data_IF_824139061103
#
_entry.id   IF_824139061103
#
_cell.length_a   1.000
_cell.length_b   1.000
_cell.length_c   1.000
_cell.angle_alpha   90.00
_cell.angle_beta   90.00
_cell.angle_gamma   90.00
#
_symmetry.space_group_name_H-M   'P 1'
#
loop_
_entity.id
_entity.type
_entity.pdbx_description
1 polymer ?
#
# COMPACT_ATOMS: atom_id res chain seq x y z
N UNK A 1 3.57 29.18 -55.30
CA UNK A 1 4.44 29.40 -53.56
C UNK A 1 3.22 28.05 -53.12
N UNK A 2 3.08 27.19 -52.85
CA UNK A 2 2.22 26.36 -51.83
C UNK A 2 2.68 26.66 -50.59
N UNK A 3 1.12 27.43 -49.90
CA UNK A 3 1.23 27.52 -48.42
C UNK A 3 0.81 26.09 -47.86
N UNK A 4 1.82 25.99 -47.33
CA UNK A 4 1.35 25.18 -46.22
C UNK A 4 0.88 25.14 -44.73
N UNK A 5 0.00 25.71 -44.95
CA UNK A 5 -1.16 25.70 -43.99
C UNK A 5 -1.22 24.41 -42.90
N UNK A 6 0.00 24.89 -42.16
CA UNK A 6 -0.01 24.50 -40.98
C UNK A 6 -1.04 25.38 -40.24
N UNK A 7 -2.56 24.94 -39.52
CA UNK A 7 -3.13 25.07 -38.92
C UNK A 7 -2.73 24.53 -37.53
N UNK A 8 -1.94 25.82 -36.72
CA UNK A 8 -1.38 25.46 -35.49
C UNK A 8 -2.89 25.01 -34.41
N UNK A 9 -3.08 23.86 -34.05
CA UNK A 9 -3.64 23.48 -33.02
C UNK A 9 -4.26 24.15 -32.34
N UNK A 10 -5.24 24.63 -32.13
CA UNK A 10 -5.83 25.49 -31.04
C UNK A 10 -5.31 25.05 -29.51
N UNK A 11 -4.37 26.23 -28.84
CA UNK A 11 -4.20 25.59 -27.51
C UNK A 11 -4.58 24.56 -26.38
N UNK A 12 -6.12 24.60 -26.46
CA UNK A 12 -6.73 23.38 -25.67
C UNK A 12 -6.62 22.18 -26.31
N UNK A 13 -6.48 21.75 -27.79
CA UNK A 13 -6.44 20.49 -28.48
C UNK A 13 -4.78 20.32 -28.38
N UNK A 14 -3.81 20.62 -27.88
CA UNK A 14 -2.75 21.00 -28.13
C UNK A 14 -2.33 20.31 -26.55
N UNK A 15 -2.90 20.93 -25.65
CA UNK A 15 -2.76 20.30 -24.34
C UNK A 15 -3.65 19.18 -23.70
N UNK A 16 -4.87 19.24 -24.36
CA UNK A 16 -5.40 17.87 -24.15
C UNK A 16 -4.36 16.53 -24.98
N UNK A 17 -3.67 16.66 -25.89
CA UNK A 17 -2.81 15.71 -26.83
C UNK A 17 -1.66 15.45 -25.65
N UNK A 18 -1.05 16.07 -25.09
CA UNK A 18 0.00 16.29 -24.21
C UNK A 18 -0.27 15.55 -22.98
N UNK A 19 -1.88 15.83 -22.29
CA UNK A 19 -2.18 15.04 -20.94
C UNK A 19 -2.29 13.28 -21.43
N UNK A 20 -3.22 13.53 -22.53
CA UNK A 20 -3.36 11.83 -23.45
C UNK A 20 -2.20 11.39 -23.42
N UNK A 21 -1.03 11.84 -23.90
CA UNK A 21 0.47 11.34 -24.24
C UNK A 21 1.24 11.03 -22.97
N UNK A 22 0.85 11.79 -21.83
CA UNK A 22 1.22 11.82 -20.52
C UNK A 22 0.66 10.16 -19.74
N UNK A 23 -0.80 10.53 -19.77
CA UNK A 23 -1.41 9.29 -19.28
C UNK A 23 -0.87 7.71 -20.25
N UNK A 24 -0.93 8.07 -21.52
CA UNK A 24 -0.53 6.32 -22.04
C UNK A 24 1.10 6.50 -22.19
N UNK A 25 1.93 6.99 -21.53
CA UNK A 25 3.24 7.01 -21.25
C UNK A 25 2.99 6.24 -19.49
N UNK A 26 2.39 6.67 -18.86
CA UNK A 26 2.26 5.85 -17.46
C UNK A 26 1.48 4.78 -17.44
N UNK A 27 0.86 4.79 -18.25
CA UNK A 27 -0.03 3.20 -18.77
C UNK A 27 0.92 2.08 -18.73
N UNK A 28 1.89 2.68 -20.09
CA UNK A 28 2.64 1.84 -21.30
C UNK A 28 3.97 1.42 -19.85
N UNK A 29 4.22 2.29 -18.94
CA UNK A 29 5.31 2.03 -17.37
C UNK A 29 4.30 1.49 -17.08
N UNK A 30 3.44 1.45 -16.37
CA UNK A 30 2.59 0.53 -15.64
C UNK A 30 2.35 -0.76 -16.29
N UNK A 31 2.41 -1.04 -17.41
CA UNK A 31 2.55 -2.55 -18.09
C UNK A 31 3.20 -2.99 -18.26
N UNK A 32 4.59 -2.00 -17.94
CA UNK A 32 6.21 -2.81 -17.64
C UNK A 32 6.16 -3.50 -16.80
N UNK A 33 6.45 -2.76 -15.65
CA UNK A 33 6.27 -2.51 -14.16
C UNK A 33 5.34 -4.05 -14.61
N UNK A 34 4.38 -4.26 -14.16
CA UNK A 34 3.39 -5.73 -14.11
C UNK A 34 3.62 -6.30 -15.31
N UNK A 35 4.37 -6.56 -16.49
CA UNK A 35 5.38 -7.38 -16.89
C UNK A 35 6.81 -7.97 -16.41
N UNK A 36 7.35 -7.13 -15.65
CA UNK A 36 8.67 -7.36 -14.91
C UNK A 36 7.69 -8.38 -13.37
N UNK A 37 7.24 -7.88 -12.84
CA UNK A 37 6.60 -7.95 -11.22
C UNK A 37 6.30 -9.67 -12.20
N UNK A 38 5.51 -10.04 -12.98
CA UNK A 38 5.19 -11.44 -13.89
C UNK A 38 6.09 -12.20 -14.14
N UNK A 39 6.82 -11.75 -15.32
CA UNK A 39 7.88 -12.60 -16.00
C UNK A 39 9.37 -12.01 -15.76
N UNK A 40 9.61 -11.14 -15.01
CA UNK A 40 11.35 -10.92 -14.92
C UNK A 40 11.58 -11.19 -13.22
N UNK A 41 10.95 -11.02 -12.22
CA UNK A 41 10.82 -10.52 -10.47
C UNK A 41 9.62 -11.57 -10.45
N UNK A 42 9.28 -12.91 -10.39
CA UNK A 42 8.30 -13.48 -9.85
C UNK A 42 8.42 -13.67 -8.45
N UNK A 43 7.89 -12.89 -7.71
CA UNK A 43 7.94 -12.86 -6.22
C UNK A 43 7.08 -14.16 -5.40
N UNK A 44 6.24 -14.73 -6.57
CA UNK A 44 4.87 -15.82 -6.12
C UNK A 44 5.67 -16.43 -5.03
N UNK A 45 6.90 -16.75 -4.94
CA UNK A 45 7.40 -18.12 -3.90
C UNK A 45 6.76 -17.68 -2.38
N UNK A 46 7.00 -16.19 -2.32
CA UNK A 46 6.74 -15.50 -0.89
C UNK A 46 5.60 -15.38 -0.61
N UNK A 47 4.86 -14.32 -1.88
CA UNK A 47 3.62 -14.24 -1.52
C UNK A 47 2.47 -15.12 -1.36
N UNK A 48 3.02 -16.29 -1.71
CA UNK A 48 1.79 -17.05 -1.49
C UNK A 48 2.01 -17.80 -0.03
N UNK A 49 3.24 -17.91 0.26
CA UNK A 49 3.64 -18.15 2.07
C UNK A 49 2.59 -17.61 2.78
N UNK A 50 2.08 -16.61 2.65
CA UNK A 50 0.90 -16.01 3.18
C UNK A 50 -0.47 -16.22 3.20
N UNK A 51 -0.78 -17.15 2.14
CA UNK A 51 -1.67 -18.05 2.52
C UNK A 51 -1.50 -19.32 3.13
N UNK A 52 -0.23 -20.03 3.47
CA UNK A 52 -0.19 -21.03 3.91
C UNK A 52 -0.49 -21.94 5.25
N UNK A 53 -0.92 -20.76 6.01
CA UNK A 53 -1.53 -21.34 7.61
C UNK A 53 -3.03 -21.07 7.20
N UNK A 54 -3.86 -21.96 8.31
CA UNK A 54 -5.40 -22.04 7.77
C UNK A 54 -5.70 -22.50 9.22
N UNK A 55 -7.09 -22.54 9.81
CA UNK A 55 -7.68 -22.62 11.42
C UNK A 55 -7.27 -24.20 11.75
N UNK A 56 -7.17 -25.23 10.55
CA UNK A 56 -7.32 -26.38 11.05
C UNK A 56 -5.86 -26.95 11.85
N UNK A 57 -5.60 -26.25 12.25
CA UNK A 57 -4.27 -26.26 13.48
C UNK A 57 -4.81 -25.32 14.38
N UNK A 58 -6.05 -24.69 14.65
CA UNK A 58 -6.14 -23.62 15.53
C UNK A 58 -5.98 -22.38 15.59
N UNK A 59 -6.27 -21.57 16.88
CA UNK A 59 -6.30 -20.56 16.17
C UNK A 59 -4.90 -19.25 15.96
N UNK A 60 -4.40 -19.49 14.86
CA UNK A 60 -3.05 -19.27 14.14
C UNK A 60 -3.09 -17.33 13.77
N UNK A 61 -1.77 -16.80 13.71
CA UNK A 61 -1.73 -15.56 12.45
C UNK A 61 -2.33 -16.18 11.16
N UNK A 62 -2.54 -15.39 10.46
CA UNK A 62 -2.84 -15.40 9.15
C UNK A 62 -3.59 -16.72 8.32
N UNK A 63 -4.29 -17.02 9.88
CA UNK A 63 -5.28 -18.36 9.30
C UNK A 63 -6.75 -18.10 8.55
N UNK A 64 -7.25 -17.14 8.42
CA UNK A 64 -8.02 -16.69 7.67
C UNK A 64 -7.71 -16.93 6.28
N UNK A 65 -6.45 -16.03 5.70
CA UNK A 65 -5.56 -15.99 4.77
C UNK A 65 -5.76 -17.40 4.25
N UNK A 66 -4.88 -18.78 4.74
CA UNK A 66 -5.33 -20.19 4.60
C UNK A 66 -6.40 -20.67 4.25
N UNK A 67 -8.00 -20.20 4.88
CA UNK A 67 -9.32 -20.29 4.99
C UNK A 67 -9.72 -20.40 3.10
N UNK A 68 -9.44 -19.25 3.20
CA UNK A 68 -9.64 -18.45 1.45
C UNK A 68 -8.91 -19.38 0.69
N UNK A 69 -7.79 -19.89 0.78
CA UNK A 69 -7.28 -20.92 -0.24
C UNK A 69 -7.98 -22.18 -0.14
N UNK A 70 -8.13 -22.80 1.12
CA UNK A 70 -8.84 -23.99 0.69
C UNK A 70 -10.36 -24.50 0.85
N UNK A 71 -10.83 -23.21 0.13
CA UNK A 71 -12.43 -23.11 -0.39
C UNK A 71 -12.36 -23.63 -1.24
N UNK A 72 -11.17 -24.18 -2.03
CA UNK A 72 -11.34 -24.84 -3.32
C UNK A 72 -10.18 -26.23 -3.27
N UNK A 73 -10.56 -27.23 -2.35
CA UNK A 73 -9.63 -28.19 -2.08
C UNK A 73 -8.65 -28.33 -3.39
N UNK A 74 -7.32 -28.93 -3.19
CA UNK A 74 -6.52 -29.65 -4.08
C UNK A 74 -6.31 -28.65 -4.94
N UNK A 75 -6.32 -26.95 -4.90
CA UNK A 75 -6.18 -25.83 -5.83
C UNK A 75 -4.98 -24.57 -5.44
N UNK A 76 -4.44 -25.36 -4.16
CA UNK A 76 -3.22 -23.98 -3.00
C UNK A 76 -2.57 -22.92 -4.39
N UNK A 77 -1.89 -23.27 -5.20
CA UNK A 77 -1.03 -22.77 -5.93
C UNK A 77 -2.15 -21.96 -7.12
N UNK A 78 -3.05 -22.15 -8.08
CA UNK A 78 -4.05 -21.42 -8.57
C UNK A 78 -4.78 -20.57 -7.89
N UNK A 79 -5.40 -20.93 -6.85
CA UNK A 79 -6.39 -20.27 -5.56
C UNK A 79 -5.17 -18.85 -5.10
N UNK A 80 -4.12 -19.48 -4.60
CA UNK A 80 -2.80 -18.37 -4.05
C UNK A 80 -2.65 -17.35 -4.69
N UNK A 81 -2.15 -18.01 -5.88
CA UNK A 81 -2.08 -16.93 -7.06
C UNK A 81 -3.21 -15.58 -7.66
N UNK A 82 -4.03 -16.43 -7.59
CA UNK A 82 -5.41 -15.53 -8.24
C UNK A 82 -5.97 -14.27 -6.56
N UNK A 83 -5.84 -14.88 -5.74
CA UNK A 83 -5.84 -14.53 -4.19
C UNK A 83 -4.56 -13.21 -4.45
N UNK A 84 -3.48 -13.37 -4.40
CA UNK A 84 -2.17 -12.64 -4.67
C UNK A 84 -2.74 -11.52 -5.84
N UNK A 85 -3.21 -11.74 -6.65
CA UNK A 85 -3.41 -10.61 -7.55
C UNK A 85 -4.60 -9.88 -7.71
N UNK A 86 -5.69 -11.06 -6.81
CA UNK A 86 -6.65 -9.76 -6.32
C UNK A 86 -6.50 -9.36 -5.79
N UNK A 87 -5.03 -9.37 -4.61
CA UNK A 87 -5.25 -8.13 -3.86
C UNK A 87 -4.39 -6.71 -4.77
N UNK A 88 -3.92 -6.73 -5.62
CA UNK A 88 -3.21 -5.78 -6.24
C UNK A 88 -4.24 -5.50 -7.10
N UNK A 89 -5.11 -6.02 -7.42
CA UNK A 89 -6.29 -5.59 -8.61
C UNK A 89 -7.42 -4.52 -7.14
N UNK A 90 -7.83 -5.27 -6.55
CA UNK A 90 -8.67 -4.32 -4.99
C UNK A 90 -7.83 -2.92 -4.84
N UNK A 91 -6.45 -3.57 -4.62
CA UNK A 91 -6.05 -1.57 -3.94
C UNK A 91 -5.68 -0.86 -5.47
N UNK A 92 -5.61 -1.53 -6.23
CA UNK A 92 -5.61 -0.51 -7.65
C UNK A 92 -6.87 0.19 -7.98
N UNK A 93 -7.62 -0.56 -8.06
CA UNK A 93 -9.65 -0.35 -7.47
C UNK A 93 -9.30 1.01 -6.59
N UNK A 94 -9.01 1.05 -5.44
CA UNK A 94 -9.22 1.82 -4.20
C UNK A 94 -8.05 3.15 -4.58
N UNK A 95 -7.41 3.29 -5.09
CA UNK A 95 -6.42 4.41 -5.57
C UNK A 95 -7.20 4.84 -7.14
N UNK A 96 -7.99 4.13 -7.82
CA UNK A 96 -8.85 4.84 -8.12
C UNK A 96 -9.67 5.47 -8.71
N UNK A 97 -10.77 4.64 -6.80
CA UNK A 97 -11.78 5.57 -7.25
C UNK A 97 -11.28 7.03 -6.37
N UNK A 98 -9.58 7.39 -5.73
CA UNK A 98 -9.51 8.17 -4.79
C UNK A 98 -9.01 9.14 -5.92
N UNK A 99 -8.72 8.70 -7.30
CA UNK A 99 -8.19 9.25 -8.55
C UNK A 99 -9.20 10.11 -8.97
N UNK A 100 -10.70 9.29 -9.27
CA UNK A 100 -11.83 9.45 -9.60
C UNK A 100 -12.75 10.80 -8.90
N UNK A 101 -12.52 10.62 -7.81
CA UNK A 101 -13.08 11.93 -6.83
C UNK A 101 -12.09 12.91 -7.08
N UNK A 102 -10.77 12.69 -6.76
CA UNK A 102 -10.31 14.15 -7.56
C UNK A 102 -10.67 14.49 -8.55
N UNK A 103 -10.68 14.23 -9.73
CA UNK A 103 -11.29 14.54 -11.11
C UNK A 103 -12.53 14.99 -10.97
N UNK A 104 -13.93 14.14 -10.14
CA UNK A 104 -14.71 14.51 -10.60
C UNK A 104 -15.36 15.53 -9.41
N UNK A 105 -14.48 16.09 -8.52
CA UNK A 105 -14.82 16.73 -7.03
C UNK A 105 -15.26 18.39 -7.61
N UNK A 106 -14.79 18.77 -8.76
CA UNK A 106 -14.96 20.35 -9.78
C UNK A 106 -15.03 20.19 -10.74
N UNK A 107 -14.97 21.66 -11.45
CA UNK A 107 -14.38 22.13 -13.03
C UNK A 107 -13.51 21.39 -13.01
N UNK A 108 -12.75 20.42 -14.43
CA UNK A 108 -11.85 20.26 -14.75
C UNK A 108 -10.69 21.20 -14.58
N UNK A 109 -9.64 20.87 -14.02
CA UNK A 109 -8.61 21.76 -13.36
C UNK A 109 -7.60 20.97 -14.05
N UNK A 110 -6.53 21.64 -14.47
CA UNK A 110 -5.19 20.90 -15.11
C UNK A 110 -4.38 20.19 -13.38
N UNK A 111 -4.23 21.10 -12.48
CA UNK A 111 -4.05 20.04 -11.44
C UNK A 111 -4.32 19.22 -11.05
N UNK A 112 -5.70 18.94 -11.09
CA UNK A 112 -6.33 17.98 -10.92
C UNK A 112 -5.58 16.36 -11.48
N UNK A 113 -5.69 16.38 -13.08
CA UNK A 113 -5.19 15.66 -13.54
C UNK A 113 -3.53 15.70 -13.84
N UNK A 114 -2.82 16.73 -12.95
CA UNK A 114 -1.13 16.44 -12.58
C UNK A 114 -1.52 15.66 -11.80
N UNK A 115 -2.33 15.85 -10.44
CA UNK A 115 -1.69 15.06 -9.41
C UNK A 115 -2.85 13.51 -9.60
N UNK A 116 -4.06 13.25 -10.16
CA UNK A 116 -4.35 11.74 -10.91
C UNK A 116 -3.21 11.20 -11.47
N UNK A 117 -2.74 11.64 -12.20
CA UNK A 117 -1.84 11.02 -13.35
C UNK A 117 -0.48 10.56 -11.84
N UNK A 118 -0.40 11.53 -11.27
CA UNK A 118 0.63 10.91 -10.58
C UNK A 118 0.48 10.02 -9.27
N UNK A 119 -0.75 9.81 -8.51
CA UNK A 119 -1.54 8.32 -7.77
C UNK A 119 -0.32 7.15 -8.52
N UNK A 120 -0.65 6.84 -9.52
CA UNK A 120 0.31 5.08 -10.07
C UNK A 120 1.56 5.60 -10.09
N UNK A 121 1.99 6.10 -9.86
CA UNK A 121 3.73 6.17 -9.77
C UNK A 121 4.01 6.47 -8.63
N UNK A 122 3.09 7.06 -7.61
CA UNK A 122 3.26 7.24 -5.96
C UNK A 122 4.32 6.09 -5.27
N UNK A 123 5.20 6.05 -4.38
CA UNK A 123 6.16 5.31 -3.51
C UNK A 123 4.86 4.22 -3.35
N UNK A 124 3.68 4.54 -3.05
CA UNK A 124 2.29 3.34 -2.75
C UNK A 124 1.61 2.72 -4.03
N UNK A 125 2.12 3.39 -5.32
CA UNK A 125 1.25 3.21 -6.31
C UNK A 125 1.36 2.07 -7.04
N UNK A 126 1.75 1.81 -8.22
CA UNK A 126 1.82 0.20 -8.64
C UNK A 126 2.77 -0.68 -8.76
N UNK A 127 4.12 0.05 -8.72
CA UNK A 127 5.30 -0.91 -8.34
C UNK A 127 4.55 -1.54 -6.97
N UNK A 128 4.49 -0.73 -6.11
CA UNK A 128 4.00 -1.08 -4.55
C UNK A 128 2.98 -2.54 -4.52
N UNK A 129 1.84 -2.62 -5.73
CA UNK A 129 0.64 -2.98 -5.55
C UNK A 129 1.22 -4.82 -6.52
N UNK A 130 2.25 -4.17 -7.12
CA UNK A 130 2.58 -5.40 -8.22
C UNK A 130 3.66 -6.45 -7.47
N UNK A 131 4.55 -5.69 -6.83
CA UNK A 131 5.78 -6.11 -5.95
C UNK A 131 5.54 -6.41 -5.01
N UNK A 132 5.05 -5.41 -4.03
CA UNK A 132 4.17 -6.09 -2.50
C UNK A 132 3.13 -6.39 -2.73
N UNK A 133 2.55 -7.95 -3.76
CA UNK A 133 1.10 -8.61 -3.90
C UNK A 133 0.59 -8.83 -2.39
N UNK A 134 0.52 -8.10 -1.25
CA UNK A 134 0.57 -9.29 0.06
C UNK A 134 -1.02 -8.32 0.99
N UNK A 135 -1.39 -9.76 1.80
CA UNK A 135 -2.84 -9.27 1.98
C UNK A 135 -3.44 -8.08 2.12
N UNK A 136 -2.04 -7.11 2.92
CA UNK A 136 -2.09 -5.75 3.80
C UNK A 136 -2.77 -4.72 2.39
N UNK A 137 -2.80 -4.75 1.25
CA UNK A 137 -3.80 -4.50 0.05
C UNK A 137 -4.84 -4.07 0.40
N UNK A 138 -5.37 -5.41 0.68
CA UNK A 138 -6.98 -5.28 0.89
C UNK A 138 -7.23 -4.23 2.29
N UNK A 139 -5.99 -3.84 2.88
CA UNK A 139 -6.65 -3.01 4.18
C UNK A 139 -6.36 -1.29 3.66
N UNK A 140 -5.24 -1.58 2.33
CA UNK A 140 -5.12 -0.15 2.05
C UNK A 140 -6.34 0.51 0.86
N UNK A 141 -6.91 -0.72 0.34
CA UNK A 141 -8.18 -0.53 -0.76
C UNK A 141 -9.41 -0.12 0.33
N UNK A 142 -9.70 -0.47 1.71
CA UNK A 142 -10.53 -0.02 2.65
C UNK A 142 -10.16 0.95 2.92
N UNK A 143 -9.30 1.13 3.48
CA UNK A 143 -9.23 2.66 3.67
C UNK A 143 -9.45 3.87 2.57
N UNK A 144 -9.00 3.37 1.39
CA UNK A 144 -9.21 4.58 0.26
C UNK A 144 -10.63 4.64 -0.31
N UNK A 145 -11.33 3.74 -0.27
CA UNK A 145 -12.62 3.73 -0.02
C UNK A 145 -13.74 4.17 1.00
N UNK A 146 -12.89 3.95 2.20
CA UNK A 146 -13.84 4.25 3.24
C UNK A 146 -13.40 5.98 3.64
N UNK A 147 -12.28 6.43 2.91
CA UNK A 147 -12.16 7.80 2.95
C UNK A 147 -12.75 8.55 1.61
N UNK A 148 -13.27 7.61 0.91
CA UNK A 148 -13.71 8.67 -0.33
C UNK A 148 -14.98 8.21 -0.15
N UNK A 149 -15.64 7.28 0.34
CA UNK A 149 -17.14 7.74 1.26
C UNK A 149 -17.16 8.34 1.72
N UNK A 150 -16.80 8.77 3.41
CA UNK A 150 -16.78 9.55 3.87
C UNK A 150 -16.62 11.04 3.15
N UNK A 151 -16.19 11.46 2.26
CA UNK A 151 -16.07 12.60 1.26
C UNK A 151 -17.93 13.27 0.94
N UNK A 152 -18.60 11.86 0.88
CA UNK A 152 -19.63 11.55 -0.35
C UNK A 152 -20.90 11.94 1.67
N UNK A 153 -20.50 11.91 2.45
CA UNK A 153 -21.42 11.23 3.47
C UNK A 153 -21.75 12.72 4.04
N UNK A 154 -23.10 12.66 3.68
CA UNK A 154 -24.09 13.92 4.20
C UNK A 154 -24.48 13.78 5.49
N UNK A 155 -24.93 12.71 6.06
CA UNK A 155 -25.58 12.42 7.67
C UNK A 155 -24.29 11.93 8.18
N UNK A 156 -24.88 11.93 9.77
CA UNK A 156 -24.16 11.29 11.02
C UNK A 156 -24.89 9.90 10.85
N UNK A 157 -25.84 9.71 10.11
CA UNK A 157 -26.04 8.07 10.21
C UNK A 157 -24.99 7.48 9.00
N UNK A 158 -25.36 8.14 7.81
CA UNK A 158 -24.63 7.88 6.74
C UNK A 158 -23.28 7.29 7.46
N UNK A 159 -22.34 8.55 7.87
CA UNK A 159 -20.99 8.55 8.30
C UNK A 159 -20.49 7.50 9.42
N UNK A 160 -21.38 7.16 9.96
CA UNK A 160 -21.20 6.00 11.11
C UNK A 160 -21.28 4.66 10.51
N UNK A 161 -22.32 4.29 9.90
CA UNK A 161 -22.83 3.19 8.89
C UNK A 161 -20.81 2.90 8.35
N UNK A 162 -20.57 3.88 7.64
CA UNK A 162 -19.22 3.78 6.81
C UNK A 162 -18.24 3.26 8.02
N UNK A 163 -18.13 4.17 8.97
CA UNK A 163 -17.06 3.53 10.07
C UNK A 163 -17.36 2.55 10.75
N UNK A 164 -18.53 1.40 10.86
CA UNK A 164 -18.66 0.60 11.00
C UNK A 164 -18.80 -0.55 10.35
N UNK A 165 -19.03 -0.67 9.24
CA UNK A 165 -18.63 -0.88 7.69
C UNK A 165 -16.63 -1.54 7.68
N UNK A 166 -16.31 -0.12 7.75
CA UNK A 166 -14.66 -0.31 8.07
C UNK A 166 -14.46 -1.05 8.56
N UNK A 167 -14.40 -0.63 10.34
CA UNK A 167 -14.38 -1.35 11.47
C UNK A 167 -14.16 -2.90 11.28
N UNK A 168 -15.53 -3.42 10.85
CA UNK A 168 -15.86 -4.53 10.59
C UNK A 168 -14.91 -4.93 9.50
N UNK A 169 -14.73 -4.64 8.54
CA UNK A 169 -14.10 -5.18 7.29
C UNK A 169 -12.34 -4.80 7.66
N UNK A 170 -12.08 -4.30 8.65
CA UNK A 170 -10.70 -3.92 9.08
C UNK A 170 -9.94 -5.36 10.11
N UNK A 171 -11.04 -5.41 10.85
CA UNK A 171 -11.52 -6.79 11.76
C UNK A 171 -10.91 -8.08 11.16
N UNK A 172 -11.58 -7.98 10.11
CA UNK A 172 -11.82 -9.40 9.49
C UNK A 172 -10.34 -9.24 8.57
N UNK A 173 -9.75 -8.44 7.82
CA UNK A 173 -8.20 -8.31 7.27
C UNK A 173 -7.23 -8.45 7.70
N UNK A 174 -7.38 -8.06 9.53
CA UNK A 174 -6.68 -8.15 10.12
C UNK A 174 -6.66 -9.86 10.98
N UNK A 175 -7.45 -10.90 10.84
CA UNK A 175 -7.38 -12.56 10.35
C UNK A 175 -6.63 -12.38 9.48
N UNK A 176 -6.59 -11.81 8.24
CA UNK A 176 -6.22 -12.70 7.04
C UNK A 176 -4.81 -12.35 7.02
N UNK A 177 -4.31 -11.02 7.76
CA UNK A 177 -2.87 -10.88 7.78
C UNK A 177 -2.67 -9.70 9.21
N UNK A 178 -2.68 -9.90 10.28
CA UNK A 178 -2.53 -9.78 11.52
C UNK A 178 -2.15 -7.99 12.23
N UNK A 179 -0.76 -7.28 11.11
CA UNK A 179 -0.98 -6.11 11.27
C UNK A 179 -1.67 -5.20 10.38
N UNK A 180 -2.91 -5.79 9.74
CA UNK A 180 -3.85 -4.91 9.36
C UNK A 180 -4.34 -3.94 9.56
N UNK A 181 -4.99 -4.33 11.08
CA UNK A 181 -5.66 -3.41 11.63
C UNK A 181 -4.93 -2.40 12.78
N UNK A 182 -3.25 -2.63 12.82
CA UNK A 182 -2.92 -1.31 13.02
C UNK A 182 -1.91 -0.63 12.02
N UNK A 183 -1.92 -1.14 10.77
CA UNK A 183 -1.06 -0.35 9.93
C UNK A 183 -2.49 1.07 9.72
N UNK A 184 -3.80 0.37 9.08
CA UNK A 184 -4.41 1.60 8.89
C UNK A 184 -5.48 2.33 9.62
N UNK A 185 -4.87 2.23 10.88
CA UNK A 185 -5.38 3.16 12.22
C UNK A 185 -5.27 4.35 11.96
N UNK A 186 -3.91 4.82 11.82
CA UNK A 186 -3.72 5.94 11.64
C UNK A 186 -4.35 6.78 10.43
N UNK A 187 -4.58 6.27 9.10
CA UNK A 187 -5.22 6.50 7.91
C UNK A 187 -6.44 7.00 8.54
N UNK A 188 -7.21 6.04 9.38
CA UNK A 188 -8.69 5.80 9.58
C UNK A 188 -9.39 7.44 10.40
N UNK A 189 -8.17 7.09 11.42
CA UNK A 189 -8.12 8.80 12.33
C UNK A 189 -8.25 9.50 11.50
N UNK A 190 -7.20 10.09 10.75
CA UNK A 190 -6.99 11.20 9.99
C UNK A 190 -8.39 11.28 8.96
N UNK A 191 -8.34 10.12 8.14
CA UNK A 191 -10.02 10.06 7.39
C UNK A 191 -11.23 10.73 8.24
N UNK A 192 -11.36 10.39 9.67
CA UNK A 192 -12.52 11.00 10.42
C UNK A 192 -12.25 12.69 10.72
N UNK A 193 -11.07 12.82 11.11
CA UNK A 193 -10.61 14.33 11.62
C UNK A 193 -11.01 15.11 10.34
N UNK A 194 -10.74 14.88 9.32
CA UNK A 194 -10.05 15.69 7.93
C UNK A 194 -11.81 15.75 6.93
N UNK A 195 -11.88 14.31 7.08
CA UNK A 195 -13.04 14.17 5.89
C UNK A 195 -14.75 13.93 6.59
N UNK A 196 -14.60 13.18 7.30
CA UNK A 196 -15.87 13.09 8.76
C UNK A 196 -16.62 14.48 8.98
N UNK A 197 -16.91 15.57 8.31
CA UNK A 197 -17.91 16.29 8.54
C UNK A 197 -19.28 15.91 8.64
N UNK A 198 -19.66 15.09 7.92
CA UNK A 198 -21.13 14.47 8.34
C UNK A 198 -21.01 14.01 10.10
N UNK A 199 -20.27 13.64 10.67
CA UNK A 199 -20.09 12.99 12.16
C UNK A 199 -20.79 13.99 13.17
N UNK A 200 -20.09 15.27 12.20
CA UNK A 200 -20.29 16.47 13.95
C UNK A 200 -19.55 16.20 15.18
N UNK A 201 -20.40 15.99 16.05
CA UNK A 201 -20.09 16.11 17.09
C UNK A 201 -19.28 14.77 17.66
N UNK A 202 -20.16 13.60 17.01
CA UNK A 202 -19.51 12.15 16.94
C UNK A 202 -18.68 11.54 16.72
N UNK A 203 -17.44 12.71 16.15
CA UNK A 203 -16.28 12.29 15.41
C UNK A 203 -15.35 11.04 16.10
N UNK A 204 -15.21 11.54 17.54
CA UNK A 204 -14.43 10.60 18.56
C UNK A 204 -15.35 9.31 18.56
N UNK A 205 -16.90 9.03 19.03
CA UNK A 205 -17.01 7.77 18.42
C UNK A 205 -16.96 7.03 17.22
N UNK A 206 -16.85 7.70 15.89
CA UNK A 206 -16.78 7.30 14.87
C UNK A 206 -15.01 6.63 14.66
N UNK A 207 -14.18 7.57 15.15
CA UNK A 207 -12.96 6.66 15.20
C UNK A 207 -12.47 5.37 16.29
N UNK A 208 -13.10 5.69 17.32
CA UNK A 208 -13.51 4.27 18.15
C UNK A 208 -14.08 3.35 17.43
N UNK A 209 -15.36 3.74 16.28
CA UNK A 209 -15.69 1.98 16.02
C UNK A 209 -14.48 1.90 14.17
N UNK A 210 -14.58 2.47 14.31
CA UNK A 210 -13.45 2.45 13.05
C UNK A 210 -12.02 1.45 13.42
N UNK A 211 -11.78 1.91 14.65
CA UNK A 211 -10.54 1.46 14.79
C UNK A 211 -10.66 0.52 15.35
N UNK A 212 -11.32 0.66 16.84
CA UNK A 212 -11.29 -0.84 17.85
C UNK A 212 -11.20 -1.90 17.45
N UNK A 213 -12.02 -2.15 16.45
CA UNK A 213 -12.25 -3.58 15.80
C UNK A 213 -11.10 -4.10 15.40
N UNK A 214 -10.28 -3.36 14.45
CA UNK A 214 -9.05 -3.77 13.77
C UNK A 214 -8.28 -4.20 15.15
N UNK A 215 -7.95 -3.21 16.27
CA UNK A 215 -6.80 -3.10 16.95
C UNK A 215 -7.02 -4.47 18.06
N UNK A 216 -8.78 -4.62 18.70
CA UNK A 216 -9.00 -5.33 19.05
C UNK A 216 -8.53 -7.01 18.64
N UNK A 217 -8.83 -6.89 17.47
CA UNK A 217 -8.49 -8.94 16.47
C UNK A 217 -6.87 -8.60 16.19
N UNK A 218 -5.74 -7.86 16.51
CA UNK A 218 -4.61 -7.80 16.07
C UNK A 218 -4.35 -8.17 17.83
N UNK A 219 -4.67 -7.70 18.75
CA UNK A 219 -4.60 -7.80 20.11
C UNK A 219 -5.11 -9.26 20.16
N UNK A 220 -5.94 -9.60 20.32
CA UNK A 220 -6.71 -11.53 19.68
C UNK A 220 -5.73 -12.71 19.30
N UNK A 221 -5.11 -12.06 17.79
CA UNK A 221 -3.94 -12.61 17.12
C UNK A 221 -2.81 -12.89 17.95
N UNK A 222 -2.57 -12.04 18.65
CA UNK A 222 -1.11 -11.15 19.30
C UNK A 222 -1.42 -12.26 20.92
N UNK A 223 -2.45 -12.36 21.72
CA UNK A 223 -2.39 -13.16 22.49
C UNK A 223 -2.82 -14.49 22.57
N UNK A 224 -3.88 -14.48 21.76
CA UNK A 224 -4.44 -16.30 21.96
C UNK A 224 -4.28 -17.22 20.47
N UNK A 225 -3.05 -16.38 19.63
CA UNK A 225 -2.69 -17.25 18.57
C UNK A 225 -1.78 -18.23 18.87
N UNK A 226 -1.71 -19.35 18.70
CA UNK A 226 -0.59 -20.43 18.83
C UNK A 226 0.31 -20.05 18.36
N UNK A 227 1.43 -20.87 18.87
CA UNK A 227 2.46 -20.29 18.80
C UNK A 227 4.24 -21.49 18.40
N UNK A 228 2.96 -22.60 17.87
CA UNK A 228 3.80 -24.07 18.22
C UNK A 228 3.57 -25.05 17.35
N UNK A 229 3.39 -24.56 16.09
CA UNK A 229 2.43 -25.05 14.90
C UNK A 229 3.36 -24.86 13.82
N UNK A 230 4.66 -24.50 13.35
CA UNK A 230 5.36 -24.62 12.41
C UNK A 230 5.46 -26.10 12.05
N UNK A 231 5.68 -26.79 12.27
CA UNK A 231 5.86 -28.21 12.25
C UNK A 231 4.48 -29.02 11.67
N UNK A 232 3.70 -28.70 12.11
CA UNK A 232 2.56 -28.67 11.46
C UNK A 232 2.11 -28.30 10.11
N UNK A 233 2.24 -26.95 10.79
CA UNK A 233 1.94 -25.90 9.07
C UNK A 233 2.81 -26.15 8.05
N UNK A 234 4.12 -26.80 8.32
CA UNK A 234 5.20 -27.16 7.20
C UNK A 234 4.51 -28.33 6.76
N UNK A 235 4.23 -29.58 7.37
CA UNK A 235 3.65 -30.65 6.83
C UNK A 235 2.23 -30.72 5.78
N UNK A 236 1.65 -29.92 6.26
CA UNK A 236 0.66 -29.35 5.25
C UNK A 236 0.82 -28.09 4.00
N UNK A 237 2.44 -27.65 3.74
CA UNK A 237 2.36 -27.00 2.29
C UNK A 237 2.88 -27.82 1.62
N UNK A 238 2.22 -27.32 -0.08
CA UNK A 238 2.09 -28.20 -0.67
C UNK A 238 3.63 -28.51 -1.70
N UNK A 239 3.84 -29.24 -2.17
CA UNK A 239 5.21 -29.63 -2.65
C UNK A 239 4.46 -28.85 -4.24
N UNK A 240 5.69 -27.81 -4.85
CA UNK A 240 5.60 -27.62 -6.07
C UNK A 240 7.42 -26.43 -6.66
N UNK A 241 7.82 -26.95 -7.83
CA UNK A 241 8.83 -26.38 -8.36
C UNK A 241 8.35 -25.36 -8.79
N UNK A 242 9.13 -23.88 -8.49
CA UNK A 242 8.61 -22.59 -8.24
C UNK A 242 10.08 -21.53 -8.64
N UNK A 243 9.94 -20.46 -10.03
CA UNK A 243 10.93 -20.16 -9.62
C UNK A 243 11.20 -19.03 -8.42
N UNK A 244 12.42 -18.68 -8.41
CA UNK A 244 13.06 -18.22 -6.89
C UNK A 244 13.72 -17.35 -7.04
N UNK A 245 13.49 -16.05 -7.14
CA UNK A 245 14.06 -14.87 -7.42
C UNK A 245 14.82 -14.96 -6.32
N UNK A 246 14.70 -15.07 -4.98
CA UNK A 246 15.42 -14.69 -3.55
C UNK A 246 16.68 -15.36 -3.57
N UNK A 247 16.60 -16.93 -4.28
CA UNK A 247 18.14 -17.66 -4.21
C UNK A 247 19.18 -17.01 -4.89
N UNK A 248 19.14 -16.13 -5.53
CA UNK A 248 19.98 -15.67 -6.76
C UNK A 248 20.13 -13.57 -6.36
N UNK A 249 19.22 -13.15 -6.29
CA UNK A 249 18.79 -11.35 -6.39
C UNK A 249 19.62 -11.28 -4.82
N UNK A 250 20.53 -10.73 -4.63
CA UNK A 250 20.81 -10.54 -3.13
C UNK A 250 21.44 -8.81 -2.95
N UNK A 251 21.70 -8.43 -3.87
CA UNK A 251 22.14 -6.85 -4.77
C UNK A 251 21.74 -6.57 -5.73
N UNK A 252 21.65 -4.95 -6.32
CA UNK A 252 21.48 -4.68 -7.31
C UNK A 252 22.30 -5.50 -8.94
N UNK A 253 23.55 -5.67 -8.46
CA UNK A 253 24.81 -6.14 -9.30
C UNK A 253 23.92 -7.55 -9.61
N UNK A 254 23.60 -8.52 -8.54
CA UNK A 254 22.84 -10.02 -8.87
C UNK A 254 21.84 -9.52 -9.52
N UNK A 255 20.91 -8.41 -9.29
CA UNK A 255 19.59 -8.15 -10.43
C UNK A 255 19.56 -7.94 -11.40
N UNK A 256 20.92 -7.38 -11.83
CA UNK A 256 21.38 -7.15 -13.28
C UNK A 256 21.74 -8.63 -14.18
N UNK A 257 22.44 -9.15 -13.34
CA UNK A 257 22.61 -10.19 -13.62
C UNK A 257 22.00 -11.39 -13.65
N UNK A 258 20.74 -11.46 -13.09
CA UNK A 258 19.72 -12.18 -12.77
C UNK A 258 18.70 -11.88 -14.12
N UNK A 259 18.74 -10.79 -14.12
CA UNK A 259 17.71 -10.14 -16.03
C UNK A 259 18.43 -10.28 -17.14
N UNK A 260 19.84 -10.39 -17.08
CA UNK A 260 20.90 -10.69 -18.55
C UNK A 260 20.79 -12.16 -18.63
N UNK A 261 21.39 -12.91 -17.36
CA UNK A 261 21.61 -14.66 -17.68
C UNK A 261 19.98 -15.31 -17.67
N UNK A 262 19.01 -15.14 -17.52
CA UNK A 262 18.08 -15.12 -17.74
C UNK A 262 17.61 -16.07 -16.36
N UNK A 263 16.53 -16.90 -16.42
CA UNK A 263 15.85 -17.25 -14.87
C UNK A 263 17.21 -19.26 -14.45
N UNK A 264 17.10 -19.55 -13.72
CA UNK A 264 18.13 -20.92 -13.59
C UNK A 264 17.60 -21.62 -12.07
N UNK A 265 17.44 -20.39 -10.66
CA UNK A 265 16.80 -21.15 -9.50
C UNK A 265 15.34 -21.64 -9.56
N UNK A 266 14.56 -22.56 -9.69
CA UNK A 266 14.06 -22.93 -9.20
C UNK A 266 14.29 -23.85 -7.84
N UNK A 267 13.31 -23.59 -6.83
CA UNK A 267 13.33 -23.92 -5.52
C UNK A 267 11.93 -25.22 -5.26
N UNK A 268 11.64 -26.30 -4.44
CA UNK A 268 11.21 -26.97 -4.43
C UNK A 268 10.09 -25.73 -3.10
N UNK A 269 8.72 -25.39 -3.65
CA UNK A 269 7.94 -24.28 -2.35
C UNK A 269 8.01 -24.89 -1.42
N UNK A 270 7.36 -25.96 -1.42
CA UNK A 270 7.65 -26.72 0.39
C UNK A 270 8.85 -26.48 1.20
N UNK A 271 10.01 -27.16 0.65
CA UNK A 271 11.23 -27.06 1.00
C UNK A 271 11.67 -25.16 1.71
N UNK A 272 11.46 -24.60 0.57
CA UNK A 272 11.83 -22.92 0.66
C UNK A 272 11.25 -22.61 1.96
N UNK A 273 9.67 -22.52 1.92
CA UNK A 273 8.59 -21.96 3.14
C UNK A 273 8.82 -22.57 4.32
N UNK A 274 8.96 -24.17 4.35
CA UNK A 274 9.58 -24.56 5.58
C UNK A 274 10.25 -24.11 5.93
N UNK A 275 11.62 -23.91 4.76
CA UNK A 275 12.81 -23.11 5.67
C UNK A 275 12.95 -21.69 6.44
N UNK A 276 12.08 -20.94 5.26
CA UNK A 276 12.52 -19.42 5.95
C UNK A 276 10.92 -18.35 6.11
N UNK A 277 9.75 -19.46 6.01
CA UNK A 277 9.02 -18.86 6.76
C UNK A 277 7.82 -19.31 7.53
N UNK A 278 7.78 -20.86 7.72
CA UNK A 278 7.29 -21.44 8.85
C UNK A 278 7.79 -21.42 9.96
N UNK A 279 8.99 -21.13 10.23
CA UNK A 279 9.60 -21.12 11.72
C UNK A 279 8.99 -19.52 12.26
N UNK A 280 8.66 -18.70 11.49
CA UNK A 280 8.15 -17.68 12.02
C UNK A 280 6.69 -17.66 12.88
N UNK A 281 5.76 -18.36 12.32
CA UNK A 281 4.70 -19.16 13.36
C UNK A 281 4.77 -19.77 14.56
N UNK A 282 6.47 -19.94 15.08
CA UNK A 282 6.71 -20.12 16.55
C UNK A 282 7.37 -18.66 17.16
N UNK A 283 7.31 -17.85 16.53
CA UNK A 283 8.17 -16.54 16.97
C UNK A 283 6.74 -16.13 17.56
N UNK A 284 7.04 -15.93 19.12
CA UNK A 284 5.99 -15.05 20.11
C UNK A 284 7.04 -13.08 19.73
N UNK A 285 6.39 -12.41 20.52
CA UNK A 285 6.41 -11.02 20.51
C UNK A 285 8.09 -10.88 20.61
N UNK A 286 8.36 -11.86 21.85
CA UNK A 286 10.03 -11.17 22.07
C UNK A 286 10.93 -11.66 20.89
N UNK A 287 10.24 -12.68 20.30
CA UNK A 287 11.60 -13.75 18.86
C UNK A 287 11.54 -12.27 17.78
N UNK A 288 9.96 -11.56 17.65
CA UNK A 288 10.35 -10.75 16.13
C UNK A 288 10.80 -9.62 16.65
N UNK A 289 10.53 -9.39 17.95
CA UNK A 289 11.58 -7.98 18.57
C UNK A 289 12.87 -8.16 18.55
N UNK A 290 13.82 -9.39 18.81
CA UNK A 290 15.02 -9.88 18.51
C UNK A 290 15.13 -10.12 17.24
N UNK A 291 14.70 -10.71 16.40
CA UNK A 291 14.45 -10.66 15.14
C UNK A 291 14.61 -9.72 14.45
N UNK A 292 13.90 -8.60 14.55
CA UNK A 292 14.12 -6.91 13.76
C UNK A 292 15.36 -6.23 14.70
N UNK A 293 15.85 -6.33 15.62
CA UNK A 293 17.14 -6.00 16.48
C UNK A 293 18.38 -6.74 15.31
N UNK A 294 18.08 -8.34 15.18
CA UNK A 294 19.36 -8.58 13.78
C UNK A 294 19.73 -8.31 13.18
N UNK A 295 18.57 -7.26 12.69
CA UNK A 295 18.94 -6.83 11.36
C UNK A 295 20.13 -5.72 11.53
N UNK A 296 20.57 -4.85 12.85
CA UNK A 296 21.43 -4.39 12.81
C UNK A 296 20.85 -2.81 12.67
N UNK A 297 21.31 -1.87 13.80
CA UNK A 297 21.70 -0.30 13.60
C UNK A 297 21.29 -0.07 11.85
N UNK A 298 22.25 -0.72 11.50
CA UNK A 298 22.12 0.06 10.16
C UNK A 298 21.46 0.07 9.23
N UNK A 299 20.97 -1.12 8.92
CA UNK A 299 20.20 -1.33 8.03
C UNK A 299 18.69 -0.97 8.21
N UNK A 300 17.74 -0.74 9.00
CA UNK A 300 17.04 -0.03 10.30
C UNK A 300 16.99 1.73 9.85
N UNK A 301 18.53 2.04 9.52
CA UNK A 301 18.72 3.35 9.70
C UNK A 301 18.58 3.89 8.44
N UNK A 302 19.16 3.09 7.35
CA UNK A 302 19.13 3.31 6.30
C UNK A 302 17.67 3.30 5.59
N UNK A 303 16.80 2.04 5.86
CA UNK A 303 15.64 2.17 5.76
C UNK A 303 14.69 2.94 6.29
N UNK A 304 15.01 3.59 7.26
CA UNK A 304 14.25 4.76 7.76
C UNK A 304 14.58 6.11 6.97
N UNK A 305 15.96 6.44 6.87
CA UNK A 305 15.72 7.57 5.74
C UNK A 305 15.41 7.03 4.42
N UNK A 306 15.48 6.23 3.91
CA UNK A 306 15.14 6.30 2.78
C UNK A 306 13.42 6.10 2.53
N UNK A 307 12.78 5.32 3.60
CA UNK A 307 11.69 5.47 3.73
C UNK A 307 10.85 6.91 3.81
N UNK A 308 11.90 7.95 4.41
CA UNK A 308 11.16 9.05 5.09
C UNK A 308 11.80 10.03 3.91
N UNK A 309 12.88 10.15 3.31
CA UNK A 309 12.98 10.89 2.21
C UNK A 309 11.81 10.61 1.25
N UNK A 310 11.41 9.04 0.62
CA UNK A 310 10.06 9.19 0.08
C UNK A 310 8.62 9.76 0.80
N UNK A 311 8.44 9.38 1.84
CA UNK A 311 7.43 10.06 2.81
C UNK A 311 7.11 11.77 2.11
N UNK A 312 8.72 12.32 2.63
CA UNK A 312 8.66 14.17 1.90
C UNK A 312 8.29 14.27 1.00
N UNK A 313 8.96 13.73 -0.19
CA UNK A 313 8.93 13.95 -1.06
C UNK A 313 7.95 13.44 -2.00
N UNK A 314 6.94 12.45 -1.43
CA UNK A 314 5.46 12.37 -1.82
C UNK A 314 4.78 13.44 -1.13
N UNK A 315 4.80 14.03 -0.07
CA UNK A 315 3.85 14.94 0.70
C UNK A 315 3.72 16.03 0.53
N UNK A 316 5.39 16.24 -0.37
CA UNK A 316 5.61 17.97 -0.54
C UNK A 316 5.14 17.96 -2.07
N UNK A 317 5.49 16.93 -2.58
CA UNK A 317 5.23 16.85 -4.20
C UNK A 317 3.35 17.32 -4.36
N UNK A 318 2.68 16.37 -3.59
CA UNK A 318 1.33 16.29 -3.57
C UNK A 318 1.08 17.55 -2.98
N UNK A 319 1.59 18.82 -2.20
CA UNK A 319 1.05 20.07 -1.73
C UNK A 319 1.55 21.23 -3.01
N UNK A 320 2.50 20.72 -3.24
CA UNK A 320 3.06 21.66 -4.86
C UNK A 320 2.10 21.07 -6.33
N UNK A 321 1.69 20.33 -6.18
CA UNK A 321 0.46 19.58 -7.35
C UNK A 321 -0.36 20.14 -7.58
N UNK A 322 -1.52 20.23 -5.90
CA UNK A 322 -1.99 20.45 -5.57
C UNK A 322 -2.61 21.75 -5.62
N UNK A 323 -1.65 22.49 -5.16
CA UNK A 323 -1.46 23.72 -4.85
C UNK A 323 -1.98 24.25 -3.42
N UNK A 324 -2.37 23.34 -2.44
CA UNK A 324 -3.23 23.56 -1.37
C UNK A 324 -2.00 23.39 -0.29
N UNK A 325 -2.04 24.24 0.61
CA UNK A 325 -0.67 24.18 1.87
C UNK A 325 -1.44 23.37 2.61
N UNK A 326 0.04 22.51 3.41
CA UNK A 326 0.19 21.66 4.38
C UNK A 326 -0.33 21.80 5.50
N UNK A 327 -0.24 23.56 5.74
CA UNK A 327 -0.67 24.47 6.85
C UNK A 327 -2.26 24.65 7.15
N UNK A 328 -2.91 24.36 6.06
CA UNK A 328 -4.18 23.95 6.03
C UNK A 328 -4.63 22.38 6.41
N UNK A 329 -3.94 21.88 5.85
CA UNK A 329 -4.44 20.37 6.29
C UNK A 329 -4.03 19.72 7.67
N UNK A 330 -3.19 20.75 8.54
CA UNK A 330 -2.57 20.41 10.01
C UNK A 330 -3.70 21.24 10.59
N UNK A 331 -3.90 22.85 10.25
CA UNK A 331 -5.17 23.32 10.99
C UNK A 331 -6.46 22.42 10.99
N UNK A 332 -6.65 21.78 10.25
CA UNK A 332 -7.89 20.73 10.23
C UNK A 332 -7.64 19.91 11.21
N UNK A 333 -6.63 19.43 11.76
CA UNK A 333 -6.28 18.55 12.69
C UNK A 333 -6.42 19.35 13.95
N UNK A 334 -6.05 20.43 13.89
CA UNK A 334 -6.24 21.45 15.42
C UNK A 334 -7.04 20.95 16.55
N UNK A 335 -7.26 21.00 17.69
CA UNK A 335 -7.88 20.15 18.80
C UNK A 335 -8.37 18.94 18.46
N UNK A 336 -7.70 18.24 17.75
CA UNK A 336 -7.78 16.92 17.59
C UNK A 336 -6.85 15.63 17.50
N UNK A 337 -5.24 16.45 17.67
CA UNK A 337 -3.96 16.09 17.78
C UNK A 337 -3.79 14.93 18.85
N UNK A 338 -4.37 14.80 19.76
CA UNK A 338 -4.37 13.75 20.75
C UNK A 338 -4.68 12.13 20.25
N UNK A 339 -5.80 12.29 18.84
CA UNK A 339 -6.46 11.28 18.35
C UNK A 339 -5.59 11.01 17.44
N UNK A 340 -4.97 11.85 16.64
CA UNK A 340 -3.54 11.66 15.23
C UNK A 340 -3.06 11.19 16.45
N UNK A 341 -2.23 11.63 17.33
CA UNK A 341 -1.02 11.02 18.08
C UNK A 341 -1.35 9.22 18.14
N UNK A 342 -2.12 8.87 18.79
CA UNK A 342 -3.20 7.71 19.34
C UNK A 342 -3.08 6.71 18.01
N UNK A 343 -3.54 7.38 17.01
CA UNK A 343 -3.38 6.50 15.30
C UNK A 343 -2.21 6.10 14.98
N UNK A 344 -1.37 7.75 14.96
CA UNK A 344 0.04 7.39 14.77
C UNK A 344 0.94 5.89 15.81
N UNK A 345 0.48 6.31 16.62
CA UNK A 345 0.94 5.19 17.97
C UNK A 345 0.75 3.60 17.93
N UNK A 346 -0.08 3.72 17.16
CA UNK A 346 -1.13 2.16 16.83
C UNK A 346 0.33 1.66 15.87
N UNK A 347 0.65 2.47 14.62
CA UNK A 347 1.58 1.55 14.35
C UNK A 347 2.85 1.01 14.66
N UNK A 348 3.51 1.77 15.56
CA UNK A 348 4.31 1.63 16.36
C UNK A 348 4.86 0.29 17.03
N UNK A 349 4.38 -0.91 17.13
CA UNK A 349 4.11 -2.64 16.94
C UNK A 349 4.17 -2.95 15.64
N UNK A 350 4.23 -2.28 14.37
CA UNK A 350 4.56 -2.91 14.02
C UNK A 350 5.95 -2.77 13.11
N UNK A 351 6.15 -1.59 13.61
CA UNK A 351 7.64 -1.15 13.64
C UNK A 351 8.51 -1.92 14.35
N UNK A 352 7.98 -2.28 15.45
CA UNK A 352 8.87 -3.20 16.45
C UNK A 352 9.11 -4.34 16.13
N UNK A 353 8.19 -5.01 15.94
CA UNK A 353 7.71 -6.59 15.12
C UNK A 353 8.16 -6.83 13.88
N UNK A 354 8.49 -6.20 12.90
CA UNK A 354 8.43 -5.97 11.35
C UNK A 354 9.75 -5.27 10.94
N UNK A 355 11.09 -5.70 10.09
CA UNK A 355 12.29 -4.89 9.58
C UNK A 355 12.16 -4.33 8.56
N UNK A 356 10.56 -4.43 7.66
CA UNK A 356 10.34 -4.08 6.73
C UNK A 356 10.22 -2.52 6.61
N UNK A 357 10.79 -1.70 7.34
CA UNK A 357 10.80 -0.20 8.01
C UNK A 357 10.19 0.83 6.21
N UNK A 358 11.30 0.69 5.24
CA UNK A 358 10.72 1.23 4.12
C UNK A 358 9.68 1.29 3.54
N UNK A 359 8.80 -0.03 3.65
CA UNK A 359 7.55 -0.52 3.55
C UNK A 359 6.49 0.51 4.63
N UNK A 360 7.02 0.20 5.83
CA UNK A 360 6.20 0.72 6.61
C UNK A 360 5.84 2.29 6.80
N UNK A 361 6.98 3.02 6.64
CA UNK A 361 6.79 4.44 5.68
C UNK A 361 6.03 4.98 4.94
N UNK A 362 6.15 3.86 3.61
CA UNK A 362 5.69 3.77 2.34
C UNK A 362 3.92 3.91 2.91
N UNK A 363 3.58 2.72 3.52
CA UNK A 363 1.94 2.85 4.22
C UNK A 363 1.48 4.40 5.07
N UNK A 364 2.61 4.36 5.82
CA UNK A 364 2.30 5.98 6.44
C UNK A 364 2.00 7.19 5.61
N UNK A 365 2.93 6.90 4.44
CA UNK A 365 2.89 8.26 3.06
C UNK A 365 1.61 7.86 2.60
N UNK A 366 0.91 6.02 2.35
CA UNK A 366 -0.79 6.15 2.19
C UNK A 366 -1.71 6.70 2.86
N UNK A 367 -1.48 6.59 4.28
CA UNK A 367 -2.65 6.92 4.67
C UNK A 367 -2.56 8.69 5.17
N UNK A 368 -1.55 8.89 5.09
CA UNK A 368 -1.88 10.88 4.77
C UNK A 368 -2.08 11.04 3.82
N UNK A 369 -1.69 10.31 2.26
CA UNK A 369 -1.71 10.95 0.92
C UNK A 369 -3.15 10.56 0.52
N UNK A 370 -3.61 9.90 0.55
CA UNK A 370 -4.80 9.27 0.15
C UNK A 370 -5.83 10.29 0.92
N UNK A 371 -5.67 10.99 2.38
CA UNK A 371 -6.40 11.48 3.22
C UNK A 371 -6.06 12.86 2.64
N UNK A 372 -5.14 13.06 2.75
CA UNK A 372 -4.89 14.50 1.60
C UNK A 372 -5.33 15.11 0.51
N UNK A 373 -5.05 14.23 -0.48
CA UNK A 373 -5.92 14.15 -1.60
C UNK A 373 -7.56 14.59 -2.15
N UNK A 374 -8.13 13.54 -1.34
CA UNK A 374 -9.39 14.00 -0.90
C UNK A 374 -9.76 15.35 -0.31
N UNK A 375 -9.14 15.69 0.84
CA UNK A 375 -9.17 16.70 1.73
C UNK A 375 -8.90 18.22 0.23
N UNK A 376 -7.93 17.87 -0.67
CA UNK A 376 -6.99 18.99 -1.61
C UNK A 376 -8.46 19.32 -2.57
N UNK A 377 -9.00 17.95 -3.39
CA UNK A 377 -10.23 18.22 -3.83
C UNK A 377 -11.36 18.86 -3.65
N UNK A 378 -11.43 19.10 -2.58
CA UNK A 378 -12.80 20.11 -2.31
C UNK A 378 -11.77 21.45 -1.80
N UNK A 379 -11.20 21.82 -2.40
CA UNK A 379 -10.26 23.46 -2.50
C UNK A 379 -9.95 24.04 -3.42
N UNK A 380 -10.54 25.73 -3.19
CA UNK A 380 -10.33 25.66 -4.59
C UNK A 380 -8.90 26.41 -5.28
N UNK A 381 -7.90 26.02 -4.38
CA UNK A 381 -6.64 26.10 -4.78
C UNK A 381 -6.15 24.81 -6.00
N UNK A 382 -7.29 24.25 -5.98
CA UNK A 382 -6.89 22.97 -7.02
C UNK A 382 -7.30 23.06 -8.42
N UNK A 383 -8.54 23.92 -8.38
CA UNK A 383 -9.11 24.60 -9.45
C UNK A 383 -8.43 25.41 -10.40
N UNK A 384 -7.06 26.09 -9.38
CA UNK A 384 -6.41 27.05 -10.04
C UNK A 384 -5.46 26.57 -11.24
N UNK A 385 -5.07 27.83 -12.03
CA UNK A 385 -3.90 27.12 -13.52
C UNK A 385 -2.65 26.83 -12.46
N UNK A 386 -2.05 25.93 -12.91
CA UNK A 386 -0.61 25.55 -12.63
C UNK A 386 0.32 26.36 -13.03
N UNK A 387 1.22 26.42 -12.42
CA UNK A 387 2.50 27.55 -13.03
C UNK A 387 3.46 26.92 -13.87
N UNK A 388 4.41 27.59 -14.63
CA UNK A 388 5.29 26.71 -15.48
C UNK A 388 6.18 25.85 -14.52
N UNK A 389 6.32 26.24 -13.21
CA UNK A 389 7.30 25.72 -12.45
C UNK A 389 6.67 24.24 -11.70
N UNK A 390 5.52 24.82 -11.66
CA UNK A 390 4.21 23.35 -11.15
C UNK A 390 4.53 22.17 -12.40
N UNK A 391 4.54 22.81 -13.47
CA UNK A 391 4.65 21.72 -14.53
C UNK A 391 6.18 20.95 -14.94
N UNK A 392 6.54 22.28 -14.92
CA UNK A 392 8.43 21.23 -14.26
C UNK A 392 8.50 20.15 -13.10
N UNK A 393 7.92 20.89 -12.25
CA UNK A 393 8.10 19.56 -10.57
C UNK A 393 7.25 18.67 -11.24
N UNK A 394 5.99 18.81 -11.87
CA UNK A 394 4.98 16.82 -12.01
C UNK A 394 6.00 16.43 -12.76
N UNK A 395 7.07 16.37 -14.08
CA UNK A 395 7.44 16.03 -14.57
C UNK A 395 8.93 15.35 -14.26
N UNK A 396 9.49 16.07 -13.35
CA UNK A 396 10.93 15.52 -12.28
C UNK A 396 9.97 14.94 -11.29
N UNK A 397 8.98 15.12 -10.56
CA UNK A 397 8.49 13.68 -9.63
C UNK A 397 8.19 12.81 -10.40
N UNK A 398 6.99 12.79 -11.58
CA UNK A 398 6.73 11.81 -12.66
C UNK A 398 8.08 10.88 -12.95
N UNK A 399 9.39 11.22 -13.29
CA UNK A 399 10.65 10.96 -13.95
C UNK A 399 11.33 9.95 -12.39
N UNK A 400 11.30 10.96 -11.14
CA UNK A 400 11.94 9.98 -10.53
C UNK A 400 11.32 9.40 -9.66
N UNK A 401 10.17 9.28 -9.39
CA UNK A 401 9.19 8.08 -8.99
C UNK A 401 9.29 6.70 -9.71
N UNK A 402 9.21 7.17 -11.43
CA UNK A 402 9.06 5.93 -12.14
C UNK A 402 10.49 5.53 -12.05
N UNK A 403 11.35 6.20 -11.66
CA UNK A 403 12.97 5.22 -11.78
C UNK A 403 13.42 4.69 -10.48
N UNK A 404 12.78 5.39 -9.69
CA UNK A 404 13.16 4.93 -8.20
C UNK A 404 11.64 4.25 -7.63
N UNK A 405 11.39 2.97 -7.71
CA UNK A 405 10.21 2.72 -7.03
C UNK A 405 10.51 2.20 -6.18
N UNK A 406 10.23 2.93 -5.09
CA UNK A 406 10.75 2.82 -3.41
C UNK A 406 9.61 1.63 -2.99
N UNK A 407 8.46 1.89 -3.66
CA UNK A 407 7.96 0.80 -2.89
C UNK A 407 7.99 -1.03 -3.58
N UNK A 408 8.29 -0.85 -4.20
CA UNK A 408 9.54 -2.72 -4.84
C UNK A 408 10.91 -3.09 -4.05
N UNK A 409 11.16 -1.54 -2.97
CA UNK A 409 12.44 -2.09 -2.12
C UNK A 409 12.38 -2.52 -1.20
N UNK A 410 12.57 -3.80 -0.79
CA UNK A 410 12.65 -4.33 0.34
C UNK A 410 13.54 -3.88 1.21
N UNK A 411 12.85 -4.11 2.74
CA UNK A 411 13.71 -3.37 3.65
C UNK A 411 15.31 -3.65 3.53
N UNK A 412 16.17 -2.65 3.53
CA UNK A 412 17.53 -2.61 3.74
C UNK A 412 18.08 -3.58 5.24
N UNK A 413 19.10 -4.91 4.70
CA UNK A 413 19.48 -5.54 5.55
C UNK A 413 18.51 -6.74 6.63
N UNK A 414 17.48 -7.41 5.35
CA UNK A 414 16.76 -8.02 5.77
C UNK A 414 17.64 -9.29 5.72
N UNK A 415 16.68 -10.54 6.11
CA UNK A 415 17.10 -11.53 6.51
C UNK A 415 17.23 -12.59 4.97
N UNK A 416 18.75 -13.11 4.89
CA UNK A 416 18.55 -13.72 3.28
C UNK A 416 17.80 -15.20 2.86
N UNK A 417 16.52 -14.66 2.08
CA UNK A 417 15.95 -15.67 2.00
C UNK A 417 16.71 -16.62 1.03
N UNK A 418 17.92 -17.73 1.36
CA UNK A 418 18.65 -18.13 0.53
C UNK A 418 17.79 -19.78 0.37
#
# INVERSE_FOLDING_TARGET
MVGLGIKADPPARRHRRVYVGIGAAIAAWAALVLWCAIRVVPLDVYWMSYYAADYTHGFVRRGLAGELVHLVPGHYFAVGLGVRWMSTAVYLCGLAAVAGVVLAGGPRSQRRLLVAMLIPLLPFGVPFAAFSARPDLFGGAALALFSTALTQARSRALAMGWCALYGGAIAVLTLVHEAIGLQFAFGAVLAIVVLGGGLGSARRLGALVAVTPGVLAAAMVAVLGRHDVAAELCAAVPHRLMPNPFAKVTSPETLLRFVIEGPPSQTDYHDWVCRNVMPNYDNGISDALRAVGQIGALGLTVSLIFGGAAVVATLWGLGELSGVPWHAFIAALHGRMTWVTAGLLLVVPVFLTGYDWTRWLTIVAFDIAIVFLLFASRRAEIDQAPTPRTLRLFIVLAIAFALIPVGAVPGFGGPRMV
#
